data_IF_217269974750
#
_entry.id   IF_217269974750
#
_cell.length_a   1.000
_cell.length_b   1.000
_cell.length_c   1.000
_cell.angle_alpha   90.00
_cell.angle_beta   90.00
_cell.angle_gamma   90.00
#
_symmetry.space_group_name_H-M   'P 1'
#
loop_
_entity.id
_entity.type
_entity.pdbx_description
1 polymer ?
#
# COMPACT_ATOMS: atom_id res chain seq x y z
N UNK A 1 -16.54 -7.43 11.73
CA UNK A 1 -15.10 -7.13 11.48
C UNK A 1 -14.92 -7.45 10.19
N UNK A 2 -14.76 -8.91 9.58
CA UNK A 2 -14.75 -9.38 8.07
C UNK A 2 -15.33 -8.64 7.18
N UNK A 3 -16.45 -8.38 7.24
CA UNK A 3 -17.42 -7.25 6.29
C UNK A 3 -16.54 -5.80 6.10
N UNK A 4 -16.35 -5.05 7.18
CA UNK A 4 -15.77 -3.60 7.11
C UNK A 4 -14.59 -3.92 6.67
N UNK A 5 -13.38 -5.02 7.27
CA UNK A 5 -12.42 -4.87 6.56
C UNK A 5 -12.08 -5.52 5.21
N UNK A 6 -13.19 -6.15 4.40
CA UNK A 6 -12.90 -6.08 3.03
C UNK A 6 -13.73 -4.61 2.35
N UNK A 7 -14.60 -4.09 2.84
CA UNK A 7 -14.75 -2.90 2.22
C UNK A 7 -13.91 -2.17 2.62
N UNK A 8 -12.55 -1.72 3.52
CA UNK A 8 -11.65 -0.86 3.57
C UNK A 8 -10.58 -1.80 2.47
N UNK A 9 -10.31 -2.92 2.07
CA UNK A 9 -9.55 -3.39 1.59
C UNK A 9 -9.53 -2.65 0.04
N UNK A 10 -10.83 -3.10 -0.37
CA UNK A 10 -11.79 -2.60 -1.79
C UNK A 10 -11.29 -1.02 -2.01
N UNK A 11 -11.32 -0.25 -1.22
CA UNK A 11 -11.21 1.26 -1.37
C UNK A 11 -9.57 1.46 -1.66
N UNK A 12 -9.20 0.79 -0.94
CA UNK A 12 -7.54 0.76 -0.69
C UNK A 12 -6.95 0.60 -2.20
N UNK A 13 -7.67 -0.99 -2.74
CA UNK A 13 -7.40 -1.25 -4.11
C UNK A 13 -7.90 -0.33 -5.11
N UNK A 14 -8.61 0.66 -5.15
CA UNK A 14 -9.95 1.52 -5.68
C UNK A 14 -8.84 2.72 -5.61
N UNK A 15 -8.13 2.98 -4.72
CA UNK A 15 -7.20 4.30 -4.56
C UNK A 15 -5.83 4.04 -5.13
N UNK A 16 -5.11 2.85 -4.40
CA UNK A 16 -3.59 2.97 -4.17
C UNK A 16 -3.20 1.83 -6.10
N UNK A 17 -3.87 0.83 -6.67
CA UNK A 17 -3.96 -0.16 -8.08
C UNK A 17 -4.11 0.90 -8.92
N UNK A 18 -4.37 2.13 -9.29
CA UNK A 18 -4.52 3.43 -10.23
C UNK A 18 -3.07 3.86 -10.51
N UNK A 19 -2.47 4.54 -8.87
CA UNK A 19 -1.25 4.84 -8.46
C UNK A 19 -0.25 3.80 -9.18
N UNK A 20 -0.40 2.57 -8.73
CA UNK A 20 0.95 1.97 -8.65
C UNK A 20 0.86 1.08 -10.77
N UNK A 21 0.18 1.14 -10.93
CA UNK A 21 -0.20 1.14 -12.34
C UNK A 21 0.30 1.98 -13.06
N UNK A 22 0.20 3.29 -12.55
CA UNK A 22 1.06 4.67 -13.61
C UNK A 22 2.35 4.23 -13.36
N UNK A 23 3.01 3.83 -12.12
CA UNK A 23 4.29 3.67 -11.60
C UNK A 23 5.08 2.40 -12.51
N UNK A 24 4.10 1.51 -12.42
CA UNK A 24 4.75 0.57 -13.69
C UNK A 24 3.99 0.72 -14.85
N UNK A 25 4.23 1.87 -15.80
CA UNK A 25 3.57 2.15 -17.27
C UNK A 25 4.55 1.33 -18.44
N UNK A 26 6.11 1.31 -17.87
CA UNK A 26 7.02 0.73 -18.75
C UNK A 26 6.86 -0.79 -18.57
N UNK A 27 5.44 -1.48 -18.09
CA UNK A 27 5.02 -3.26 -18.40
C UNK A 27 4.07 -3.28 -19.45
N UNK A 28 3.81 -4.28 -19.70
CA UNK A 28 2.77 -4.95 -20.26
C UNK A 28 1.55 -4.43 -19.59
N UNK A 29 -0.05 -4.53 -20.11
CA UNK A 29 -1.26 -3.78 -19.40
C UNK A 29 -1.62 -5.40 -18.35
N UNK A 30 -1.37 -6.80 -18.56
CA UNK A 30 -1.60 -7.79 -18.60
C UNK A 30 -0.70 -8.31 -17.12
N UNK A 31 0.21 -7.55 -17.61
CA UNK A 31 1.33 -7.61 -16.19
C UNK A 31 1.18 -6.71 -15.25
N UNK A 32 0.64 -5.90 -15.37
CA UNK A 32 0.64 -4.31 -14.34
C UNK A 32 -0.26 -4.84 -13.30
N UNK A 33 -1.47 -5.02 -13.49
CA UNK A 33 -2.62 -5.27 -13.27
C UNK A 33 -2.44 -5.96 -11.99
N UNK A 34 -2.30 -6.99 -12.25
CA UNK A 34 -1.72 -8.04 -10.76
C UNK A 34 -0.57 -7.36 -9.92
N UNK A 35 0.26 -6.93 -10.73
CA UNK A 35 1.40 -6.46 -9.78
C UNK A 35 0.99 -4.69 -8.84
N UNK A 36 0.48 -4.53 -9.79
CA UNK A 36 -0.23 -3.40 -9.17
C UNK A 36 -1.65 -3.25 -8.04
N UNK A 37 -1.89 -4.47 -7.63
CA UNK A 37 -3.02 -4.80 -6.81
C UNK A 37 -1.99 -5.53 -5.62
N UNK A 38 -0.81 -6.36 -5.91
CA UNK A 38 -0.26 -7.16 -4.92
C UNK A 38 0.43 -6.51 -3.64
N UNK A 39 0.65 -5.38 -3.99
CA UNK A 39 1.34 -4.80 -2.71
C UNK A 39 0.45 -4.17 -1.46
N UNK A 40 -0.90 -3.92 -1.81
CA UNK A 40 -2.00 -3.68 -0.69
C UNK A 40 -2.72 -4.93 -0.34
N UNK A 41 -2.93 -5.73 -1.32
CA UNK A 41 -3.52 -6.87 -0.96
C UNK A 41 -2.67 -8.19 -0.34
N UNK A 42 -1.29 -7.57 0.02
CA UNK A 42 -0.34 -8.63 0.73
C UNK A 42 -0.07 -7.87 2.29
N UNK A 43 0.14 -6.14 1.75
CA UNK A 43 0.68 -5.66 3.31
C UNK A 43 -0.96 -5.59 4.48
N UNK A 44 -2.24 -5.06 3.13
CA UNK A 44 -3.18 -4.77 4.29
C UNK A 44 -3.90 -5.76 5.28
N UNK A 45 -4.06 -6.83 4.91
CA UNK A 45 -4.51 -8.45 5.46
C UNK A 45 -3.16 -8.27 6.93
N UNK A 46 -1.90 -8.25 6.98
CA UNK A 46 -0.71 -8.05 7.29
C UNK A 46 -0.78 -7.17 8.55
N UNK A 47 -1.29 -6.17 8.15
CA UNK A 47 -1.16 -4.86 8.90
C UNK A 47 -2.59 -4.96 9.76
N UNK A 48 -4.18 -5.47 9.37
CA UNK A 48 -5.14 -5.66 10.18
C UNK A 48 -5.24 -6.88 11.24
N UNK A 49 -4.65 -7.90 10.42
CA UNK A 49 -4.79 -9.06 11.16
C UNK A 49 -3.71 -9.61 12.28
N UNK A 50 -2.37 -9.03 11.87
CA UNK A 50 -1.36 -9.24 12.86
C UNK A 50 -0.45 -8.21 13.44
N UNK A 51 -0.49 -7.26 12.62
CA UNK A 51 0.53 -5.62 13.16
C UNK A 51 -0.62 -5.34 14.52
N UNK A 52 -1.87 -4.95 13.88
CA UNK A 52 -2.69 -3.96 14.39
C UNK A 52 -3.53 -4.75 16.14
N UNK A 53 -3.34 -6.02 16.29
CA UNK A 53 -3.75 -6.82 17.38
C UNK A 53 -2.71 -7.07 18.36
N UNK A 54 -1.26 -7.18 18.01
CA UNK A 54 -0.30 -7.18 18.53
C UNK A 54 0.11 -5.71 18.93
N UNK A 55 0.20 -4.73 18.73
CA UNK A 55 0.67 -3.30 18.79
C UNK A 55 -0.35 -2.74 19.40
N UNK A 56 -1.60 -2.85 19.19
CA UNK A 56 -2.64 -1.97 19.35
C UNK A 56 -2.91 -1.65 20.68
N UNK A 57 -2.56 -2.96 21.97
CA UNK A 57 -3.38 -3.30 23.09
C UNK A 57 -2.01 -2.53 24.02
N UNK A 58 -0.65 -2.46 23.72
CA UNK A 58 0.36 -1.71 24.24
C UNK A 58 0.70 0.03 23.73
N UNK A 59 0.78 0.04 22.32
CA UNK A 59 0.89 1.64 22.09
C UNK A 59 -0.28 2.38 21.88
N UNK A 60 -1.33 1.62 22.08
CA UNK A 60 -2.80 2.89 21.38
C UNK A 60 -2.78 2.72 20.02
N UNK A 61 -4.13 3.33 19.79
CA UNK A 61 -4.43 3.38 17.95
C UNK A 61 -3.49 4.12 17.17
N UNK A 62 -3.11 5.60 17.67
CA UNK A 62 -2.29 6.64 16.62
C UNK A 62 -0.76 6.06 16.65
N UNK A 63 -0.49 5.54 17.42
CA UNK A 63 1.00 4.93 17.38
C UNK A 63 1.32 3.52 16.68
N UNK A 64 0.32 3.00 16.67
CA UNK A 64 0.05 1.68 16.05
C UNK A 64 -0.29 1.63 14.71
N UNK A 65 -0.67 3.16 14.13
CA UNK A 65 -1.26 2.82 12.70
C UNK A 65 0.03 3.81 12.22
N UNK A 66 1.02 4.82 12.98
CA UNK A 66 1.65 5.56 12.55
C UNK A 66 3.16 4.30 11.87
N UNK A 67 3.29 3.42 12.71
CA UNK A 67 3.57 2.38 12.87
C UNK A 67 3.43 1.47 11.63
N UNK A 68 2.15 1.11 11.39
CA UNK A 68 1.67 0.00 10.95
C UNK A 68 1.48 0.63 9.26
N UNK A 69 1.14 1.57 9.30
CA UNK A 69 1.23 2.55 7.79
C UNK A 69 3.18 2.98 7.23
N UNK A 70 3.58 3.05 8.27
CA UNK A 70 5.10 3.33 8.04
C UNK A 70 5.53 1.83 7.26
N UNK A 71 5.48 0.57 8.60
CA UNK A 71 5.63 -0.54 7.84
C UNK A 71 5.20 -0.98 6.33
N UNK A 72 4.12 -0.58 6.03
CA UNK A 72 3.37 -0.59 4.79
C UNK A 72 3.62 0.02 3.80
N UNK A 73 3.86 1.17 3.77
CA UNK A 73 5.04 1.73 3.08
C UNK A 73 6.32 1.07 2.77
N UNK A 74 7.12 0.64 3.24
CA UNK A 74 7.96 0.01 3.80
C UNK A 74 8.02 -1.12 2.74
N UNK A 75 7.18 -2.42 3.01
CA UNK A 75 7.16 -3.35 2.58
C UNK A 75 6.54 -3.11 0.85
N UNK A 76 5.56 -2.39 0.69
CA UNK A 76 5.05 -1.74 -0.35
C UNK A 76 6.47 -1.32 -1.67
N UNK A 77 6.94 -0.67 -0.97
CA UNK A 77 8.20 -0.19 -1.42
C UNK A 77 9.01 -1.08 -2.30
N UNK A 78 9.32 -2.03 -1.19
CA UNK A 78 10.32 -2.91 -1.23
C UNK A 78 10.03 -4.18 -2.38
N UNK A 79 8.04 -4.54 -2.84
CA UNK A 79 7.96 -5.30 -3.33
C UNK A 79 7.27 -4.63 -4.64
N UNK A 80 7.28 -3.20 -5.02
CA UNK A 80 7.36 -2.34 -6.29
C UNK A 80 8.40 -2.49 -7.11
N UNK A 81 9.40 -1.90 -6.08
CA UNK A 81 11.20 -1.98 -6.60
C UNK A 81 11.94 -3.00 -6.76
N UNK A 82 10.85 -3.87 -6.51
CA UNK A 82 11.40 -5.52 -7.81
C UNK A 82 10.91 -5.67 -8.84
N UNK A 83 9.88 -4.74 -9.47
CA UNK A 83 8.90 -4.79 -10.45
C UNK A 83 9.47 -3.24 -11.46
N UNK A 84 10.15 -2.04 -10.73
CA UNK A 84 10.50 -1.29 -11.56
C UNK A 84 11.84 -1.13 -12.04
N UNK A 85 12.00 -0.44 -13.34
CA UNK A 85 13.25 -1.15 -14.35
C UNK A 85 14.35 -0.17 -13.45
N UNK A 86 15.39 -0.20 -13.41
CA UNK A 86 16.95 0.09 -12.83
C UNK A 86 17.35 0.93 -14.17
N UNK A 87 18.60 1.97 -14.02
CA UNK A 87 19.26 2.34 -14.92
C UNK A 87 20.20 1.54 -16.25
N UNK A 88 19.68 1.65 -17.30
CA UNK A 88 19.88 0.69 -18.53
C UNK A 88 19.39 -0.77 -18.87
N UNK A 89 17.75 -0.95 -18.16
CA UNK A 89 17.01 -1.95 -18.27
C UNK A 89 16.94 -3.60 -17.71
N UNK A 90 18.83 -3.06 -16.62
CA UNK A 90 18.81 -4.00 -15.46
C UNK A 90 18.47 -3.43 -14.26
N UNK A 91 17.95 -4.19 -13.49
CA UNK A 91 17.16 -3.49 -12.06
C UNK A 91 18.07 -4.07 -10.80
N UNK A 92 19.25 -3.30 -9.96
CA UNK A 92 19.66 -2.83 -9.31
C UNK A 92 18.70 -2.54 -8.33
N UNK A 93 17.99 -3.72 -7.86
CA UNK A 93 17.19 -3.45 -6.78
C UNK A 93 17.01 -1.90 -5.74
N UNK A 94 18.07 -1.53 -5.48
CA UNK A 94 18.89 -0.03 -4.78
C UNK A 94 18.09 0.64 -5.74
N UNK A 95 18.57 0.98 -6.67
CA UNK A 95 18.40 2.19 -7.84
C UNK A 95 17.17 2.37 -8.05
N UNK A 96 16.20 1.37 -7.55
CA UNK A 96 14.83 1.42 -7.67
C UNK A 96 13.92 1.81 -6.55
N UNK A 97 14.62 1.68 -5.43
CA UNK A 97 13.92 1.56 -4.01
C UNK A 97 13.17 3.30 -3.62
N UNK A 98 14.53 4.28 -4.16
CA UNK A 98 14.06 5.44 -3.70
C UNK A 98 12.61 5.67 -4.77
N UNK A 99 12.47 5.46 -6.01
CA UNK A 99 11.12 5.91 -6.77
C UNK A 99 10.17 5.01 -6.61
N UNK A 100 10.16 3.53 -5.92
CA UNK A 100 9.27 3.13 -5.10
C UNK A 100 8.72 3.64 -3.92
N UNK A 101 9.68 3.99 -3.15
CA UNK A 101 9.16 4.60 -1.84
C UNK A 101 8.38 5.82 -2.15
N UNK A 102 8.81 6.68 -3.09
CA UNK A 102 7.76 7.94 -3.25
C UNK A 102 6.56 7.39 -3.96
N UNK A 103 6.24 5.98 -4.56
CA UNK A 103 5.25 5.80 -5.19
C UNK A 103 4.32 5.24 -3.93
N UNK A 104 4.79 4.68 -2.80
CA UNK A 104 4.42 3.90 -2.29
C UNK A 104 3.83 4.65 -1.14
N UNK A 105 4.59 5.52 -0.96
CA UNK A 105 4.23 6.64 0.35
C UNK A 105 3.10 7.77 -0.31
N UNK A 106 3.33 7.95 -1.73
CA UNK A 106 2.02 8.65 -2.26
C UNK A 106 0.91 7.41 -2.20
N UNK A 107 0.74 6.55 -2.47
CA UNK A 107 -0.39 5.70 -2.69
C UNK A 107 -0.89 5.49 -1.11
N UNK A 108 -0.10 5.31 -0.21
CA UNK A 108 -0.63 4.74 1.23
C UNK A 108 -1.25 6.07 1.37
N UNK A 109 -0.58 7.38 1.37
CA UNK A 109 -0.50 8.52 2.05
C UNK A 109 -2.05 9.01 1.26
N UNK A 110 -2.48 8.57 0.27
CA UNK A 110 -3.97 8.66 -0.51
C UNK A 110 -5.24 8.19 0.01
N UNK A 111 -4.14 6.45 0.09
CA UNK A 111 -5.31 5.47 0.34
C UNK A 111 -5.96 6.44 2.15
N UNK A 112 -5.35 6.11 3.20
CA UNK A 112 -5.70 6.68 4.42
C UNK A 112 -6.25 8.32 4.43
N UNK A 113 -5.95 9.09 3.49
CA UNK A 113 -6.78 10.50 3.52
C UNK A 113 -7.95 10.22 2.85
N UNK A 114 -8.19 9.09 1.75
CA UNK A 114 -9.44 8.78 0.78
C UNK A 114 -10.29 7.87 2.27
N UNK A 115 -9.51 6.60 3.29
CA UNK A 115 -10.57 6.16 3.98
C UNK A 115 -10.50 7.02 5.08
N UNK A 116 -10.33 7.97 5.81
CA UNK A 116 -10.37 8.94 6.92
C UNK A 116 -11.45 10.04 6.21
N UNK A 117 -11.52 10.66 5.09
CA UNK A 117 -12.80 11.14 4.26
C UNK A 117 -14.12 10.66 4.40
N UNK A 118 -13.72 9.38 3.50
CA UNK A 118 -14.80 7.90 3.52
C UNK A 118 -15.49 7.93 5.32
N UNK A 119 -14.87 7.37 6.18
CA UNK A 119 -15.31 7.43 7.62
C UNK A 119 -16.13 8.90 7.71
N UNK A 120 -15.53 9.78 7.25
CA UNK A 120 -16.01 11.16 8.03
C UNK A 120 -17.70 11.37 7.51
N UNK A 121 -17.09 11.44 6.58
CA UNK A 121 -18.80 11.59 5.13
C UNK A 121 -19.78 10.73 5.45
N UNK A 122 -19.31 8.81 5.79
CA UNK A 122 -20.41 8.01 4.95
C UNK A 122 -20.71 7.21 6.58
N UNK A 123 -19.54 7.24 7.16
CA UNK A 123 -19.52 6.59 8.48
C UNK A 123 -19.04 4.91 8.22
N UNK A 124 -18.32 4.93 6.85
CA UNK A 124 -17.73 3.30 6.38
C UNK A 124 -16.53 3.89 5.84
N UNK A 125 -15.54 2.73 6.00
CA UNK A 125 -14.21 3.05 5.62
C UNK A 125 -14.01 3.07 4.17
#
# INVERSE_FOLDING_TARGET
MARSWLYALLLTQAVEAPIYLRALAHRPLRERLPLALLPSAFTHPLLWFALFPALHPELGYWATVAIGEGSVVLVEAALLASFLPGPGGQAPWRSALRPALLWAAFANGASVLVGFASSWLFGVP
#
